data_IF_643807917839
#
_entry.id   IF_643807917839
#
_cell.length_a   1.000
_cell.length_b   1.000
_cell.length_c   1.000
_cell.angle_alpha   90.00
_cell.angle_beta   90.00
_cell.angle_gamma   90.00
#
_symmetry.space_group_name_H-M   'P 1'
#
loop_
_entity.id
_entity.type
_entity.pdbx_description
1 polymer ?
2 branched ?
3 non-polymer ?
4 non-polymer ?
5 non-polymer ?
6 water ?
#
# COMPACT_ATOMS: atom_id res chain seq x y z
C UNK A 1 17.50 10.60 25.24
N UNK A 2 16.49 11.49 25.19
CA UNK A 2 16.32 12.73 24.42
C UNK A 2 16.60 12.56 22.94
N UNK A 3 15.79 11.73 22.28
CA UNK A 3 16.00 11.43 20.87
C UNK A 3 15.65 12.63 20.00
N UNK A 4 14.41 13.09 20.08
CA UNK A 4 13.98 14.21 19.29
C UNK A 4 13.33 15.32 20.09
N UNK A 5 12.68 16.26 19.39
CA UNK A 5 11.96 17.34 20.04
C UNK A 5 10.47 17.04 20.00
N UNK A 6 9.78 17.39 21.06
CA UNK A 6 8.43 16.95 21.34
C UNK A 6 7.53 18.16 21.51
N UNK A 7 6.33 18.08 20.96
CA UNK A 7 5.40 19.17 21.04
C UNK A 7 3.97 18.74 20.76
N UNK A 8 3.03 19.69 20.82
CA UNK A 8 1.63 19.37 20.53
C UNK A 8 1.47 19.04 19.05
N UNK A 9 1.00 17.82 18.78
CA UNK A 9 0.65 17.33 17.45
C UNK A 9 1.86 16.97 16.60
N UNK A 10 3.05 16.79 17.17
CA UNK A 10 4.19 16.39 16.35
C UNK A 10 5.29 15.81 17.23
N UNK A 11 6.27 15.20 16.56
CA UNK A 11 7.49 14.71 17.19
C UNK A 11 8.59 14.78 16.14
N UNK A 12 9.53 15.70 16.32
CA UNK A 12 10.62 15.91 15.38
C UNK A 12 11.78 15.01 15.80
N UNK A 13 12.22 14.08 14.95
CA UNK A 13 13.33 13.20 15.34
C UNK A 13 14.68 13.90 15.35
N UNK A 14 14.81 14.96 16.17
CA UNK A 14 16.08 15.68 16.26
C UNK A 14 16.13 16.35 17.62
N UNK A 15 17.27 16.23 18.30
CA UNK A 15 17.43 16.86 19.60
C UNK A 15 17.38 18.37 19.48
N UNK A 16 16.79 19.03 20.48
CA UNK A 16 16.70 20.47 20.52
C UNK A 16 17.69 21.10 21.51
N UNK A 17 18.77 20.39 21.85
CA UNK A 17 19.76 20.98 22.74
C UNK A 17 20.46 22.16 22.09
N UNK A 18 20.55 22.17 20.76
CA UNK A 18 21.10 23.31 20.03
C UNK A 18 20.12 24.47 19.93
N UNK A 19 18.82 24.21 20.12
CA UNK A 19 17.82 25.24 20.00
C UNK A 19 17.34 25.53 18.60
N UNK A 20 17.72 24.70 17.62
CA UNK A 20 17.40 24.97 16.21
C UNK A 20 16.11 24.31 15.74
N UNK A 21 15.55 23.39 16.52
CA UNK A 21 14.35 22.68 16.10
C UNK A 21 13.15 23.62 16.07
N UNK A 22 12.33 23.48 15.03
CA UNK A 22 11.12 24.26 14.84
C UNK A 22 9.94 23.32 14.65
N UNK A 23 8.75 23.88 14.74
CA UNK A 23 7.54 23.11 14.51
C UNK A 23 7.49 22.64 13.05
N UNK A 24 7.22 21.35 12.79
CA UNK A 24 7.10 20.89 11.41
C UNK A 24 5.92 21.49 10.66
N UNK A 25 5.06 22.26 11.36
CA UNK A 25 3.98 22.97 10.71
C UNK A 25 4.33 24.43 10.41
N UNK A 26 5.38 24.98 11.00
CA UNK A 26 5.69 26.40 10.92
C UNK A 26 6.93 26.74 10.09
N UNK A 27 7.98 25.93 10.17
CA UNK A 27 9.27 26.29 9.60
C UNK A 27 9.96 25.06 9.05
N UNK A 28 10.84 25.22 8.06
CA UNK A 28 11.43 24.04 7.40
C UNK A 28 12.39 23.29 8.31
N UNK A 29 12.41 21.98 8.12
CA UNK A 29 13.19 21.07 8.98
C UNK A 29 14.53 20.73 8.31
N UNK A 30 15.32 21.75 8.02
CA UNK A 30 16.57 21.57 7.31
C UNK A 30 17.71 21.06 8.18
N UNK A 31 17.46 20.82 9.47
CA UNK A 31 18.41 20.10 10.32
C UNK A 31 18.22 18.60 10.25
N UNK A 32 17.08 18.13 9.75
CA UNK A 32 16.88 16.70 9.51
C UNK A 32 17.63 16.26 8.26
N UNK A 33 17.66 17.10 7.23
CA UNK A 33 18.27 16.76 5.96
C UNK A 33 18.61 18.03 5.23
N UNK A 34 19.63 17.95 4.36
CA UNK A 34 20.01 19.08 3.54
C UNK A 34 18.87 19.45 2.59
N UNK A 35 18.81 20.71 2.16
CA UNK A 35 17.79 21.09 1.18
C UNK A 35 17.76 20.23 -0.08
N UNK A 36 18.92 19.81 -0.59
CA UNK A 36 18.93 18.95 -1.78
C UNK A 36 18.31 17.58 -1.49
N UNK A 37 18.41 17.11 -0.24
CA UNK A 37 17.75 15.85 0.10
C UNK A 37 16.24 15.99 0.11
N UNK A 38 15.73 17.16 0.51
CA UNK A 38 14.30 17.43 0.34
C UNK A 38 13.93 17.48 -1.14
N UNK A 39 14.80 18.07 -1.96
CA UNK A 39 14.54 18.10 -3.39
C UNK A 39 14.52 16.69 -3.98
N UNK A 40 15.43 15.82 -3.54
CA UNK A 40 15.40 14.43 -4.01
C UNK A 40 14.16 13.71 -3.52
N UNK A 41 13.68 14.04 -2.32
CA UNK A 41 12.36 13.56 -1.91
C UNK A 41 11.28 14.04 -2.87
N UNK A 42 11.40 15.29 -3.33
CA UNK A 42 10.46 15.82 -4.31
C UNK A 42 10.59 15.09 -5.65
N UNK A 43 11.83 14.85 -6.08
CA UNK A 43 12.05 14.10 -7.32
C UNK A 43 11.46 12.71 -7.23
N UNK A 44 11.58 12.07 -6.07
CA UNK A 44 11.00 10.74 -5.89
C UNK A 44 9.48 10.79 -6.00
N UNK A 45 8.87 11.83 -5.41
CA UNK A 45 7.42 11.99 -5.54
C UNK A 45 7.03 12.27 -6.99
N UNK A 46 7.85 13.03 -7.70
CA UNK A 46 7.54 13.32 -9.10
C UNK A 46 7.63 12.06 -9.95
N UNK A 47 8.62 11.20 -9.69
CA UNK A 47 8.72 9.93 -10.39
C UNK A 47 7.50 9.06 -10.13
N UNK A 48 7.09 8.94 -8.87
CA UNK A 48 5.91 8.14 -8.54
C UNK A 48 4.64 8.72 -9.16
N UNK A 49 4.52 10.04 -9.26
CA UNK A 49 3.32 10.63 -9.84
C UNK A 49 3.29 10.40 -11.34
N UNK A 50 4.41 10.62 -12.02
CA UNK A 50 4.45 10.48 -13.47
C UNK A 50 4.26 9.02 -13.91
N UNK A 51 4.68 8.05 -13.10
CA UNK A 51 4.41 6.65 -13.40
C UNK A 51 3.12 6.15 -12.76
N UNK A 52 2.74 6.65 -11.61
CA UNK A 52 1.61 6.10 -10.88
C UNK A 52 0.25 6.54 -11.36
N UNK A 53 0.10 7.82 -11.74
CA UNK A 53 -1.20 8.26 -12.23
C UNK A 53 -1.53 7.67 -13.59
N UNK A 54 -0.66 7.72 -14.61
CA UNK A 54 -1.06 7.15 -15.92
C UNK A 54 -1.45 5.68 -15.83
N UNK A 55 -0.61 4.85 -15.19
CA UNK A 55 -0.88 3.41 -15.13
C UNK A 55 -2.20 3.13 -14.42
N UNK A 56 -2.46 3.81 -13.30
CA UNK A 56 -3.66 3.50 -12.54
C UNK A 56 -4.91 4.11 -13.15
N UNK A 57 -4.81 5.35 -13.64
CA UNK A 57 -5.96 5.94 -14.32
C UNK A 57 -6.30 5.19 -15.60
N UNK A 58 -5.28 4.68 -16.29
CA UNK A 58 -5.50 3.96 -17.53
C UNK A 58 -6.18 2.61 -17.29
N UNK A 59 -5.92 1.99 -16.14
CA UNK A 59 -6.68 0.80 -15.77
C UNK A 59 -8.17 1.09 -15.70
N UNK A 60 -8.53 2.25 -15.11
CA UNK A 60 -9.93 2.64 -15.07
C UNK A 60 -10.44 3.03 -16.44
N UNK A 61 -9.56 3.50 -17.33
CA UNK A 61 -10.01 4.00 -18.62
C UNK A 61 -10.26 2.86 -19.60
N UNK A 62 -9.32 1.91 -19.70
CA UNK A 62 -9.51 0.80 -20.63
C UNK A 62 -10.66 -0.09 -20.20
N UNK A 63 -11.01 -0.11 -18.91
CA UNK A 63 -12.18 -0.84 -18.48
C UNK A 63 -13.47 -0.23 -19.02
N UNK A 64 -13.46 1.09 -19.25
CA UNK A 64 -14.65 1.74 -19.80
C UNK A 64 -14.82 1.42 -21.28
N UNK A 65 -13.71 1.25 -22.01
CA UNK A 65 -13.76 1.04 -23.45
C UNK A 65 -13.98 -0.41 -23.85
N UNK A 66 -13.66 -1.37 -22.99
CA UNK A 66 -13.65 -2.78 -23.36
C UNK A 66 -14.62 -3.56 -22.46
N UNK A 67 -15.67 -4.12 -23.07
CA UNK A 67 -16.72 -4.77 -22.31
C UNK A 67 -16.24 -6.02 -21.57
N UNK A 68 -15.29 -6.75 -22.18
CA UNK A 68 -14.84 -8.00 -21.58
C UNK A 68 -14.06 -7.81 -20.29
N UNK A 69 -13.62 -6.57 -19.98
CA UNK A 69 -12.91 -6.34 -18.72
C UNK A 69 -13.87 -6.23 -17.55
N UNK A 70 -15.13 -5.84 -17.81
CA UNK A 70 -16.08 -5.58 -16.74
C UNK A 70 -16.70 -6.88 -16.21
N UNK A 71 -15.84 -7.73 -15.66
CA UNK A 71 -16.23 -8.96 -15.01
C UNK A 71 -16.13 -8.81 -13.50
N UNK A 72 -16.98 -9.53 -12.74
CA UNK A 72 -16.94 -9.37 -11.28
C UNK A 72 -15.59 -9.67 -10.65
N UNK A 73 -14.86 -10.65 -11.18
CA UNK A 73 -13.55 -10.98 -10.64
C UNK A 73 -12.54 -9.85 -10.84
N UNK A 74 -12.84 -8.89 -11.71
CA UNK A 74 -11.95 -7.77 -11.96
C UNK A 74 -12.33 -6.53 -11.15
N UNK A 75 -13.44 -6.57 -10.42
CA UNK A 75 -13.84 -5.40 -9.63
C UNK A 75 -12.77 -5.03 -8.62
N UNK A 76 -12.18 -6.04 -7.95
CA UNK A 76 -11.17 -5.75 -6.93
C UNK A 76 -9.93 -5.12 -7.55
N UNK A 77 -9.68 -5.34 -8.84
CA UNK A 77 -8.55 -4.70 -9.51
C UNK A 77 -8.85 -3.24 -9.80
N UNK A 78 -10.10 -2.92 -10.11
CA UNK A 78 -10.47 -1.51 -10.24
C UNK A 78 -10.36 -0.81 -8.90
N UNK A 79 -10.76 -1.50 -7.82
CA UNK A 79 -10.60 -0.96 -6.48
C UNK A 79 -9.12 -0.71 -6.18
N UNK A 80 -8.25 -1.62 -6.63
CA UNK A 80 -6.82 -1.42 -6.46
C UNK A 80 -6.34 -0.17 -7.18
N UNK A 81 -6.81 0.05 -8.42
CA UNK A 81 -6.39 1.22 -9.16
C UNK A 81 -6.82 2.51 -8.48
N UNK A 82 -8.05 2.54 -7.96
CA UNK A 82 -8.52 3.71 -7.23
C UNK A 82 -7.69 3.93 -5.97
N UNK A 83 -7.33 2.84 -5.28
CA UNK A 83 -6.54 2.95 -4.07
C UNK A 83 -5.19 3.60 -4.34
N UNK A 84 -4.56 3.24 -5.46
CA UNK A 84 -3.26 3.81 -5.79
C UNK A 84 -3.38 5.29 -6.13
N UNK A 85 -4.48 5.68 -6.79
CA UNK A 85 -4.71 7.09 -7.05
C UNK A 85 -4.88 7.88 -5.75
N UNK A 86 -5.51 7.28 -4.74
CA UNK A 86 -5.51 7.88 -3.41
C UNK A 86 -4.10 8.10 -2.91
N UNK A 87 -3.22 7.11 -3.09
CA UNK A 87 -1.83 7.27 -2.70
C UNK A 87 -1.14 8.34 -3.55
N UNK A 88 -1.49 8.41 -4.82
CA UNK A 88 -0.80 9.33 -5.73
C UNK A 88 -1.20 10.77 -5.45
N UNK A 89 -2.50 11.03 -5.26
CA UNK A 89 -2.96 12.39 -5.05
C UNK A 89 -3.03 12.77 -3.58
N UNK A 90 -3.56 11.88 -2.74
CA UNK A 90 -3.60 12.16 -1.32
C UNK A 90 -2.23 12.18 -0.66
N UNK A 91 -1.29 11.39 -1.17
CA UNK A 91 0.01 11.29 -0.54
C UNK A 91 1.15 11.86 -1.36
N UNK A 92 1.38 11.32 -2.56
CA UNK A 92 2.56 11.70 -3.32
C UNK A 92 2.50 13.16 -3.75
N UNK A 93 1.32 13.61 -4.22
CA UNK A 93 1.19 14.99 -4.68
C UNK A 93 1.36 15.97 -3.54
N UNK A 94 0.71 15.69 -2.41
CA UNK A 94 0.85 16.57 -1.25
C UNK A 94 2.30 16.63 -0.78
N UNK A 95 2.97 15.47 -0.72
CA UNK A 95 4.35 15.43 -0.24
C UNK A 95 5.28 16.18 -1.16
N UNK A 96 5.08 16.07 -2.48
CA UNK A 96 5.88 16.83 -3.42
C UNK A 96 5.79 18.33 -3.15
N UNK A 97 4.60 18.80 -2.78
CA UNK A 97 4.43 20.22 -2.53
C UNK A 97 5.09 20.63 -1.23
N UNK A 98 4.82 19.90 -0.15
CA UNK A 98 5.43 20.21 1.14
C UNK A 98 6.93 20.00 1.14
N UNK A 99 7.42 18.97 0.42
CA UNK A 99 8.85 18.73 0.34
C UNK A 99 9.62 19.98 -0.12
N UNK A 100 9.09 20.69 -1.12
CA UNK A 100 9.74 21.88 -1.64
C UNK A 100 9.64 23.08 -0.69
N UNK A 101 8.83 22.97 0.36
CA UNK A 101 8.84 23.95 1.43
C UNK A 101 9.76 23.56 2.57
N UNK A 102 10.14 22.28 2.66
CA UNK A 102 10.94 21.79 3.75
C UNK A 102 10.17 21.45 5.01
N UNK A 103 8.84 21.54 4.99
CA UNK A 103 8.02 21.22 6.14
C UNK A 103 6.57 21.10 5.69
N UNK A 104 5.71 20.67 6.61
CA UNK A 104 4.31 20.38 6.32
C UNK A 104 3.52 21.67 6.44
N UNK A 105 3.37 22.38 5.32
CA UNK A 105 2.81 23.72 5.33
C UNK A 105 1.31 23.77 5.55
N UNK A 106 0.63 22.63 5.56
CA UNK A 106 -0.82 22.60 5.68
C UNK A 106 -1.30 22.57 7.12
N UNK A 107 -0.38 22.63 8.09
CA UNK A 107 -0.76 22.73 9.48
C UNK A 107 -1.22 21.42 10.07
N UNK A 108 -1.63 21.45 11.34
CA UNK A 108 -2.02 20.20 12.03
C UNK A 108 -3.27 19.57 11.46
N UNK A 109 -4.12 20.32 10.77
CA UNK A 109 -5.35 19.76 10.22
C UNK A 109 -5.15 19.13 8.85
N UNK A 110 -4.31 19.73 8.01
CA UNK A 110 -3.89 19.04 6.80
C UNK A 110 -3.15 17.76 7.10
N UNK A 111 -2.61 17.63 8.31
CA UNK A 111 -1.99 16.38 8.75
C UNK A 111 -3.04 15.28 8.85
N UNK A 112 -4.17 15.59 9.50
CA UNK A 112 -5.26 14.64 9.58
C UNK A 112 -5.87 14.35 8.21
N UNK A 113 -5.88 15.35 7.32
CA UNK A 113 -6.41 15.14 5.98
C UNK A 113 -5.48 14.28 5.14
N UNK A 114 -4.25 14.75 4.93
CA UNK A 114 -3.30 13.98 4.12
C UNK A 114 -3.02 12.62 4.75
N UNK A 115 -2.90 12.58 6.08
CA UNK A 115 -2.64 11.32 6.75
C UNK A 115 -3.76 10.31 6.51
N UNK A 116 -5.00 10.76 6.68
CA UNK A 116 -6.14 9.86 6.47
C UNK A 116 -6.16 9.30 5.05
N UNK A 117 -6.14 10.19 4.05
CA UNK A 117 -6.31 9.73 2.66
C UNK A 117 -5.11 8.92 2.18
N UNK A 118 -3.90 9.31 2.59
CA UNK A 118 -2.73 8.51 2.22
C UNK A 118 -2.74 7.16 2.92
N UNK A 119 -3.20 7.12 4.18
CA UNK A 119 -3.31 5.85 4.87
C UNK A 119 -4.43 5.00 4.27
N UNK A 120 -5.55 5.64 3.90
CA UNK A 120 -6.67 4.92 3.32
C UNK A 120 -6.28 4.26 2.00
N UNK A 121 -5.58 4.98 1.13
CA UNK A 121 -5.20 4.42 -0.15
C UNK A 121 -4.32 3.20 -0.02
N UNK A 122 -3.29 3.29 0.83
CA UNK A 122 -2.43 2.15 1.07
C UNK A 122 -3.14 0.98 1.73
N UNK A 123 -4.10 1.26 2.62
CA UNK A 123 -4.88 0.20 3.25
C UNK A 123 -5.81 -0.48 2.26
N UNK A 124 -6.51 0.30 1.43
CA UNK A 124 -7.40 -0.28 0.42
C UNK A 124 -6.61 -1.18 -0.53
N UNK A 125 -5.44 -0.72 -0.96
CA UNK A 125 -4.60 -1.54 -1.83
C UNK A 125 -4.19 -2.84 -1.14
N UNK A 126 -3.82 -2.76 0.14
CA UNK A 126 -3.37 -3.95 0.85
C UNK A 126 -4.48 -5.00 0.90
N UNK A 127 -5.68 -4.59 1.29
CA UNK A 127 -6.78 -5.54 1.42
C UNK A 127 -7.34 -5.96 0.06
N UNK A 128 -7.18 -5.13 -0.97
CA UNK A 128 -7.56 -5.55 -2.31
C UNK A 128 -6.73 -6.76 -2.75
N UNK A 129 -5.43 -6.76 -2.42
CA UNK A 129 -4.60 -7.93 -2.69
C UNK A 129 -5.04 -9.12 -1.85
N UNK A 130 -5.44 -8.87 -0.61
CA UNK A 130 -5.94 -9.95 0.24
C UNK A 130 -7.24 -10.49 -0.31
N UNK A 131 -8.15 -9.60 -0.73
CA UNK A 131 -9.44 -10.05 -1.24
C UNK A 131 -9.29 -10.78 -2.56
N UNK A 132 -8.45 -10.26 -3.45
CA UNK A 132 -8.18 -10.95 -4.71
C UNK A 132 -7.63 -12.35 -4.46
N UNK A 133 -6.78 -12.49 -3.45
CA UNK A 133 -6.27 -13.82 -3.09
C UNK A 133 -7.40 -14.73 -2.63
N UNK A 134 -8.32 -14.20 -1.83
CA UNK A 134 -9.44 -15.01 -1.35
C UNK A 134 -10.37 -15.37 -2.49
N UNK A 135 -10.68 -14.40 -3.36
CA UNK A 135 -11.59 -14.65 -4.47
C UNK A 135 -11.05 -15.73 -5.39
N UNK A 136 -9.77 -15.62 -5.76
CA UNK A 136 -9.16 -16.63 -6.62
C UNK A 136 -9.12 -17.99 -5.93
N UNK A 137 -8.87 -18.00 -4.62
CA UNK A 137 -8.88 -19.26 -3.88
C UNK A 137 -10.25 -19.93 -3.94
N UNK A 138 -11.31 -19.15 -3.77
CA UNK A 138 -12.66 -19.72 -3.76
C UNK A 138 -13.03 -20.23 -5.14
N UNK A 139 -12.64 -19.51 -6.19
CA UNK A 139 -13.02 -19.89 -7.55
C UNK A 139 -12.28 -21.15 -7.98
N UNK A 140 -10.99 -21.25 -7.66
CA UNK A 140 -10.20 -22.39 -8.11
C UNK A 140 -10.39 -23.59 -7.19
N UNK A 141 -10.09 -23.43 -5.91
CA UNK A 141 -10.12 -24.56 -4.99
C UNK A 141 -11.53 -25.06 -4.72
N UNK A 142 -12.53 -24.25 -5.02
CA UNK A 142 -13.94 -24.61 -4.81
C UNK A 142 -14.18 -25.18 -3.42
N UNK A 143 -13.92 -24.40 -2.36
CA UNK A 143 -14.12 -24.95 -1.00
C UNK A 143 -15.58 -25.13 -0.65
N UNK A 144 -16.43 -24.17 -1.02
CA UNK A 144 -17.86 -24.30 -0.80
C UNK A 144 -18.47 -25.26 -1.83
N UNK A 145 -19.36 -26.13 -1.35
CA UNK A 145 -19.83 -27.25 -2.18
C UNK A 145 -20.60 -26.75 -3.40
N UNK A 146 -21.62 -25.92 -3.19
CA UNK A 146 -22.44 -25.37 -4.26
C UNK A 146 -22.36 -23.85 -4.18
N UNK A 147 -21.37 -23.27 -4.87
CA UNK A 147 -21.12 -21.84 -4.82
C UNK A 147 -20.68 -21.36 -6.19
N UNK A 148 -21.20 -20.19 -6.59
CA UNK A 148 -20.83 -19.54 -7.83
C UNK A 148 -20.50 -18.08 -7.53
N UNK A 149 -19.30 -17.65 -7.91
CA UNK A 149 -18.87 -16.28 -7.66
C UNK A 149 -19.64 -15.32 -8.56
N UNK A 150 -20.38 -14.39 -7.94
CA UNK A 150 -21.26 -13.50 -8.67
C UNK A 150 -20.92 -12.03 -8.47
N UNK A 151 -21.71 -11.19 -9.12
CA UNK A 151 -21.51 -9.74 -9.03
C UNK A 151 -21.71 -9.24 -7.61
N UNK A 152 -22.72 -9.77 -6.90
CA UNK A 152 -22.95 -9.35 -5.52
C UNK A 152 -21.78 -9.77 -4.63
N UNK A 153 -21.21 -10.95 -4.89
CA UNK A 153 -20.06 -11.39 -4.10
C UNK A 153 -18.85 -10.48 -4.32
N UNK A 154 -18.66 -9.98 -5.55
CA UNK A 154 -17.54 -9.10 -5.82
C UNK A 154 -17.73 -7.74 -5.18
N UNK A 155 -18.97 -7.26 -5.09
CA UNK A 155 -19.24 -5.97 -4.46
C UNK A 155 -18.93 -6.05 -2.97
N UNK A 156 -19.25 -7.18 -2.33
CA UNK A 156 -18.92 -7.34 -0.92
C UNK A 156 -17.41 -7.30 -0.71
N UNK A 157 -16.63 -7.94 -1.60
CA UNK A 157 -15.19 -7.91 -1.46
C UNK A 157 -14.62 -6.50 -1.53
N UNK A 158 -15.16 -5.67 -2.42
CA UNK A 158 -14.70 -4.29 -2.50
C UNK A 158 -15.11 -3.52 -1.26
N UNK A 159 -16.38 -3.65 -0.85
CA UNK A 159 -16.84 -2.98 0.36
C UNK A 159 -16.06 -3.45 1.58
N UNK A 160 -15.62 -4.71 1.59
CA UNK A 160 -14.84 -5.23 2.72
C UNK A 160 -13.51 -4.50 2.85
N UNK A 161 -12.85 -4.20 1.72
CA UNK A 161 -11.59 -3.47 1.79
C UNK A 161 -11.81 -2.09 2.40
N UNK A 162 -12.91 -1.43 2.04
CA UNK A 162 -13.17 -0.10 2.57
C UNK A 162 -13.41 -0.15 4.07
N UNK A 163 -14.13 -1.17 4.54
CA UNK A 163 -14.36 -1.30 5.98
C UNK A 163 -13.05 -1.55 6.71
N UNK A 164 -12.20 -2.42 6.17
CA UNK A 164 -10.91 -2.68 6.79
C UNK A 164 -10.00 -1.46 6.72
N UNK A 165 -10.04 -0.72 5.60
CA UNK A 165 -9.21 0.47 5.48
C UNK A 165 -9.69 1.57 6.42
N UNK A 166 -11.01 1.73 6.54
CA UNK A 166 -11.53 2.67 7.53
C UNK A 166 -11.22 2.20 8.94
N UNK A 167 -11.16 0.89 9.17
CA UNK A 167 -10.83 0.36 10.49
C UNK A 167 -9.43 0.77 10.95
N UNK A 168 -8.55 1.10 10.01
CA UNK A 168 -7.21 1.58 10.34
C UNK A 168 -7.09 3.10 10.29
N UNK A 169 -7.68 3.73 9.27
CA UNK A 169 -7.44 5.15 9.03
C UNK A 169 -8.31 6.06 9.90
N UNK A 170 -9.48 5.58 10.34
CA UNK A 170 -10.41 6.41 11.09
C UNK A 170 -10.10 6.54 12.58
N UNK A 171 -9.65 5.49 13.28
CA UNK A 171 -9.38 5.62 14.73
C UNK A 171 -8.42 6.77 15.06
N UNK A 172 -7.36 7.00 14.28
CA UNK A 172 -6.48 8.15 14.62
C UNK A 172 -7.20 9.49 14.66
N UNK A 173 -8.29 9.64 13.91
CA UNK A 173 -9.08 10.87 14.00
C UNK A 173 -9.96 10.91 15.24
N UNK A 174 -10.31 9.75 15.81
CA UNK A 174 -11.25 9.70 16.92
C UNK A 174 -10.56 9.62 18.28
N UNK A 175 -9.31 9.18 18.34
CA UNK A 175 -8.61 9.14 19.62
C UNK A 175 -7.72 7.94 19.85
N UNK A 176 -7.76 6.95 18.96
CA UNK A 176 -6.88 5.79 19.05
C UNK A 176 -5.72 6.03 18.10
N UNK A 177 -4.53 6.26 18.67
CA UNK A 177 -3.36 6.74 17.95
C UNK A 177 -3.63 8.14 17.40
N UNK A 178 -2.82 8.61 16.46
CA UNK A 178 -2.95 9.97 15.96
C UNK A 178 -2.14 10.11 14.69
N UNK A 179 -2.43 11.18 13.94
CA UNK A 179 -1.68 11.54 12.73
C UNK A 179 -0.69 12.64 13.08
N UNK A 180 0.59 12.39 12.83
CA UNK A 180 1.64 13.39 13.02
C UNK A 180 2.54 13.36 11.80
N UNK A 181 3.28 14.43 11.55
CA UNK A 181 4.30 14.38 10.50
C UNK A 181 5.34 13.30 10.80
N UNK A 182 5.77 12.60 9.75
CA UNK A 182 6.69 11.49 9.89
C UNK A 182 7.95 11.74 9.08
N UNK A 183 9.02 11.06 9.47
CA UNK A 183 10.28 11.14 8.75
C UNK A 183 10.81 12.56 8.73
N UNK A 184 10.89 13.13 7.52
CA UNK A 184 11.33 14.49 7.29
C UNK A 184 10.21 15.51 7.48
N UNK A 185 9.10 15.07 8.07
CA UNK A 185 8.02 15.95 8.53
C UNK A 185 7.26 16.61 7.38
N UNK A 186 7.38 16.06 6.16
CA UNK A 186 6.68 16.61 5.01
C UNK A 186 5.41 15.86 4.67
N UNK A 187 5.24 14.64 5.18
CA UNK A 187 4.01 13.89 5.01
C UNK A 187 3.55 13.39 6.38
N UNK A 188 2.27 13.06 6.46
CA UNK A 188 1.66 12.67 7.72
C UNK A 188 1.20 11.21 7.67
N UNK A 189 1.07 10.63 8.86
CA UNK A 189 0.70 9.23 8.96
C UNK A 189 0.46 8.84 10.40
N UNK A 190 0.18 7.54 10.58
CA UNK A 190 -0.08 7.01 11.92
C UNK A 190 1.19 7.12 12.76
N UNK A 191 1.02 7.48 14.03
CA UNK A 191 2.14 7.73 14.94
C UNK A 191 2.62 6.39 15.50
N UNK A 192 3.61 5.81 14.83
CA UNK A 192 4.34 4.67 15.35
C UNK A 192 5.60 5.08 16.08
N UNK A 193 5.87 6.38 16.18
CA UNK A 193 7.15 6.89 16.64
C UNK A 193 7.10 7.42 18.07
N UNK A 194 5.92 7.51 18.67
CA UNK A 194 5.73 8.10 19.98
C UNK A 194 4.81 7.19 20.81
N UNK A 195 5.20 6.85 22.06
CA UNK A 195 4.30 6.09 22.95
C UNK A 195 3.27 6.99 23.62
N UNK A 196 2.46 7.66 22.80
CA UNK A 196 1.49 8.65 23.27
C UNK A 196 0.41 7.95 24.09
N UNK A 197 0.50 8.06 25.42
CA UNK A 197 -0.44 7.36 26.29
C UNK A 197 -1.82 7.97 26.27
N UNK A 198 -1.95 9.24 25.85
CA UNK A 198 -3.25 9.87 25.81
C UNK A 198 -4.15 9.27 24.74
N UNK A 199 -3.55 8.73 23.67
CA UNK A 199 -4.28 8.10 22.59
C UNK A 199 -4.06 6.59 22.53
N UNK A 200 -3.39 6.01 23.54
CA UNK A 200 -3.11 4.58 23.60
C UNK A 200 -2.45 4.09 22.31
N UNK A 201 -1.30 4.70 22.00
CA UNK A 201 -0.58 4.37 20.77
C UNK A 201 -0.07 2.93 20.79
N UNK A 202 0.34 2.44 21.95
CA UNK A 202 0.91 1.09 22.02
C UNK A 202 -0.09 0.04 21.60
N UNK A 203 -1.34 0.16 22.07
CA UNK A 203 -2.36 -0.80 21.70
C UNK A 203 -2.69 -0.73 20.21
N UNK A 204 -2.59 0.45 19.61
CA UNK A 204 -2.89 0.57 18.19
C UNK A 204 -1.80 -0.06 17.34
N UNK A 205 -0.54 0.05 17.77
CA UNK A 205 0.56 -0.57 17.04
C UNK A 205 0.43 -2.08 17.04
N UNK A 206 0.08 -2.66 18.20
CA UNK A 206 -0.16 -4.10 18.27
C UNK A 206 -1.32 -4.49 17.38
N UNK A 207 -2.41 -3.70 17.42
CA UNK A 207 -3.55 -3.97 16.56
C UNK A 207 -3.15 -3.90 15.08
N UNK A 208 -2.36 -2.90 14.70
CA UNK A 208 -1.92 -2.82 13.31
C UNK A 208 -1.02 -4.00 12.97
N UNK A 209 -0.14 -4.38 13.91
CA UNK A 209 0.80 -5.46 13.62
C UNK A 209 0.07 -6.78 13.40
N UNK A 210 -1.01 -7.01 14.15
CA UNK A 210 -1.73 -8.27 14.05
C UNK A 210 -2.72 -8.24 12.90
N UNK A 211 -3.65 -7.29 12.94
CA UNK A 211 -4.76 -7.29 11.98
C UNK A 211 -4.32 -6.83 10.61
N UNK A 212 -3.49 -5.80 10.53
CA UNK A 212 -3.16 -5.18 9.24
C UNK A 212 -1.75 -5.51 8.78
N UNK A 213 -1.09 -6.49 9.40
CA UNK A 213 0.26 -6.84 8.97
C UNK A 213 0.43 -8.37 8.95
N UNK A 214 0.14 -9.03 10.07
CA UNK A 214 0.31 -10.48 10.15
C UNK A 214 -0.82 -11.19 9.41
N UNK A 215 -2.07 -10.84 9.72
CA UNK A 215 -3.22 -11.50 9.07
C UNK A 215 -3.16 -11.40 7.55
N UNK A 216 -2.92 -10.23 6.93
CA UNK A 216 -2.86 -10.20 5.46
C UNK A 216 -1.83 -11.15 4.88
N UNK A 217 -0.69 -11.32 5.54
CA UNK A 217 0.33 -12.24 5.02
C UNK A 217 -0.13 -13.68 5.10
N UNK A 218 -0.79 -14.05 6.20
CA UNK A 218 -1.25 -15.43 6.35
C UNK A 218 -2.33 -15.75 5.32
N UNK A 219 -3.29 -14.84 5.14
CA UNK A 219 -4.39 -15.10 4.21
C UNK A 219 -3.86 -15.22 2.79
N UNK A 220 -2.95 -14.32 2.40
CA UNK A 220 -2.39 -14.38 1.07
C UNK A 220 -1.59 -15.66 0.87
N UNK A 221 -0.81 -16.05 1.89
CA UNK A 221 0.01 -17.25 1.75
C UNK A 221 -0.84 -18.52 1.74
N UNK A 222 -1.91 -18.56 2.53
CA UNK A 222 -2.76 -19.74 2.54
C UNK A 222 -3.50 -19.90 1.23
N UNK A 223 -4.16 -18.83 0.78
CA UNK A 223 -5.00 -18.92 -0.41
C UNK A 223 -4.18 -19.32 -1.64
N UNK A 224 -3.08 -18.63 -1.89
CA UNK A 224 -2.28 -18.93 -3.07
C UNK A 224 -1.54 -20.25 -2.93
N UNK A 225 -1.26 -20.68 -1.71
CA UNK A 225 -0.67 -22.00 -1.54
C UNK A 225 -1.64 -23.10 -1.95
N UNK A 226 -2.88 -23.02 -1.46
CA UNK A 226 -3.88 -24.01 -1.82
C UNK A 226 -4.18 -23.96 -3.31
N UNK A 227 -4.15 -22.77 -3.90
CA UNK A 227 -4.43 -22.63 -5.32
C UNK A 227 -3.38 -23.33 -6.16
N UNK A 228 -2.10 -23.07 -5.86
CA UNK A 228 -1.02 -23.74 -6.60
C UNK A 228 -1.07 -25.24 -6.36
N UNK A 229 -1.40 -25.65 -5.14
CA UNK A 229 -1.53 -27.08 -4.86
C UNK A 229 -2.67 -27.69 -5.66
N UNK A 230 -3.82 -27.02 -5.70
CA UNK A 230 -4.96 -27.53 -6.45
C UNK A 230 -4.67 -27.58 -7.94
N UNK A 231 -3.99 -26.55 -8.47
CA UNK A 231 -3.70 -26.52 -9.89
C UNK A 231 -2.71 -27.62 -10.26
N UNK A 232 -1.64 -27.76 -9.48
CA UNK A 232 -0.66 -28.80 -9.77
C UNK A 232 -1.25 -30.19 -9.59
N UNK A 233 -2.20 -30.33 -8.67
CA UNK A 233 -2.84 -31.63 -8.46
C UNK A 233 -3.68 -32.03 -9.67
N UNK A 234 -4.46 -31.08 -10.19
CA UNK A 234 -5.30 -31.37 -11.35
C UNK A 234 -4.47 -31.60 -12.60
N UNK A 235 -3.42 -30.80 -12.79
CA UNK A 235 -2.57 -30.98 -13.97
C UNK A 235 -1.85 -32.32 -13.94
N UNK A 236 -1.57 -32.85 -12.75
CA UNK A 236 -0.95 -34.17 -12.65
C UNK A 236 -1.88 -35.26 -13.18
N UNK A 237 -3.19 -35.04 -13.12
CA UNK A 237 -4.16 -36.00 -13.63
C UNK A 237 -4.37 -35.88 -15.13
N UNK A 238 -3.78 -34.86 -15.77
CA UNK A 238 -3.90 -34.67 -17.21
C UNK A 238 -2.53 -34.33 -17.80
N UNK A 239 -1.53 -35.16 -17.54
CA UNK A 239 -0.22 -34.89 -18.10
C UNK A 239 -0.15 -35.14 -19.60
N UNK A 240 -1.21 -35.70 -20.20
CA UNK A 240 -1.26 -35.83 -21.65
C UNK A 240 -1.56 -34.51 -22.34
N UNK A 241 -2.03 -33.51 -21.60
CA UNK A 241 -2.37 -32.20 -22.15
C UNK A 241 -1.19 -31.26 -21.96
N UNK A 242 -0.53 -30.88 -23.06
CA UNK A 242 0.59 -29.94 -22.98
C UNK A 242 0.13 -28.56 -22.54
N UNK A 243 -1.08 -28.15 -22.93
CA UNK A 243 -1.59 -26.84 -22.53
C UNK A 243 -1.83 -26.76 -21.03
N UNK A 244 -2.45 -27.81 -20.47
CA UNK A 244 -2.65 -27.85 -19.02
C UNK A 244 -1.31 -27.73 -18.28
N UNK A 245 -0.27 -28.39 -18.80
CA UNK A 245 1.04 -28.28 -18.18
C UNK A 245 1.61 -26.87 -18.35
N UNK A 246 1.38 -26.26 -19.51
CA UNK A 246 1.78 -24.87 -19.69
C UNK A 246 0.96 -23.94 -18.81
N UNK A 247 -0.35 -24.17 -18.73
CA UNK A 247 -1.20 -23.34 -17.87
C UNK A 247 -0.81 -23.49 -16.41
N UNK A 248 -0.47 -24.71 -15.98
CA UNK A 248 -0.03 -24.89 -14.60
C UNK A 248 1.27 -24.15 -14.33
N UNK A 249 2.21 -24.20 -15.29
CA UNK A 249 3.48 -23.53 -15.11
C UNK A 249 3.30 -22.03 -14.96
N UNK A 250 2.49 -21.43 -15.83
CA UNK A 250 2.36 -19.97 -15.80
C UNK A 250 1.57 -19.51 -14.59
N UNK A 251 0.59 -20.29 -14.14
CA UNK A 251 -0.14 -19.93 -12.92
C UNK A 251 0.80 -19.97 -11.72
N UNK A 252 1.61 -21.03 -11.62
CA UNK A 252 2.60 -21.11 -10.54
C UNK A 252 3.57 -19.95 -10.62
N UNK A 253 4.04 -19.62 -11.83
CA UNK A 253 5.01 -18.55 -11.98
C UNK A 253 4.42 -17.20 -11.60
N UNK A 254 3.15 -16.95 -11.94
CA UNK A 254 2.52 -15.70 -11.56
C UNK A 254 2.32 -15.61 -10.04
N UNK A 255 1.92 -16.72 -9.41
CA UNK A 255 1.75 -16.71 -7.96
C UNK A 255 3.08 -16.39 -7.29
N UNK A 256 4.16 -17.01 -7.78
CA UNK A 256 5.48 -16.73 -7.23
C UNK A 256 5.82 -15.25 -7.37
N UNK A 257 5.56 -14.67 -8.54
CA UNK A 257 5.84 -13.26 -8.77
C UNK A 257 5.05 -12.39 -7.78
N UNK A 258 3.76 -12.70 -7.62
CA UNK A 258 2.92 -11.88 -6.75
C UNK A 258 3.34 -12.02 -5.29
N UNK A 259 3.70 -13.23 -4.87
CA UNK A 259 4.08 -13.46 -3.49
C UNK A 259 5.45 -12.85 -3.20
N UNK A 260 6.38 -12.95 -4.16
CA UNK A 260 7.66 -12.27 -3.99
C UNK A 260 7.45 -10.76 -3.93
N UNK A 261 6.53 -10.24 -4.75
CA UNK A 261 6.25 -8.81 -4.73
C UNK A 261 5.70 -8.38 -3.37
N UNK A 262 4.77 -9.15 -2.83
CA UNK A 262 4.21 -8.82 -1.52
C UNK A 262 5.29 -8.83 -0.45
N UNK A 263 6.18 -9.82 -0.49
CA UNK A 263 7.23 -9.92 0.52
C UNK A 263 8.20 -8.75 0.42
N UNK A 264 8.47 -8.27 -0.79
CA UNK A 264 9.39 -7.13 -0.96
C UNK A 264 8.83 -5.90 -0.24
N UNK A 265 7.51 -5.75 -0.24
CA UNK A 265 6.90 -4.65 0.48
C UNK A 265 6.72 -4.96 1.97
N UNK A 266 6.63 -6.24 2.33
CA UNK A 266 6.24 -6.65 3.67
C UNK A 266 7.44 -6.87 4.58
N UNK A 267 8.53 -7.41 4.06
CA UNK A 267 9.70 -7.77 4.86
C UNK A 267 10.42 -6.56 5.47
N UNK A 268 10.61 -5.45 4.74
CA UNK A 268 11.29 -4.30 5.38
C UNK A 268 10.61 -3.82 6.64
N UNK A 269 9.28 -3.85 6.70
CA UNK A 269 8.60 -3.51 7.95
C UNK A 269 8.97 -4.49 9.04
N UNK A 270 8.99 -5.79 8.72
CA UNK A 270 9.32 -6.80 9.71
C UNK A 270 10.78 -6.69 10.13
N UNK A 271 11.68 -6.42 9.18
CA UNK A 271 13.08 -6.28 9.52
C UNK A 271 13.34 -5.10 10.43
N UNK A 272 12.74 -3.95 10.12
CA UNK A 272 12.91 -2.77 10.98
C UNK A 272 12.29 -3.01 12.35
N UNK A 273 11.09 -3.56 12.38
CA UNK A 273 10.44 -3.82 13.66
C UNK A 273 11.25 -4.80 14.51
N UNK A 274 11.83 -5.83 13.88
CA UNK A 274 12.69 -6.73 14.62
C UNK A 274 13.93 -6.01 15.12
N UNK A 275 14.46 -5.07 14.33
CA UNK A 275 15.60 -4.28 14.76
C UNK A 275 15.22 -3.22 15.79
N UNK A 276 13.93 -3.05 16.07
CA UNK A 276 13.50 -2.14 17.12
C UNK A 276 13.11 -2.95 18.34
N UNK A 277 12.60 -4.17 18.12
CA UNK A 277 12.35 -5.08 19.23
C UNK A 277 13.65 -5.38 19.98
N UNK A 278 14.66 -5.87 19.25
CA UNK A 278 16.02 -5.82 19.74
C UNK A 278 16.60 -4.43 19.46
N UNK A 279 17.78 -4.15 20.02
CA UNK A 279 18.41 -2.83 19.88
C UNK A 279 17.46 -1.71 20.30
N UNK A 280 16.63 -1.98 21.31
CA UNK A 280 15.57 -1.06 21.70
C UNK A 280 16.10 0.27 22.24
N UNK A 281 17.33 0.30 22.76
CA UNK A 281 17.78 1.47 23.51
C UNK A 281 18.09 2.69 22.66
N UNK A 282 18.64 2.50 21.47
CA UNK A 282 19.24 3.60 20.72
C UNK A 282 18.18 4.53 20.12
N UNK A 283 18.57 5.78 19.92
CA UNK A 283 17.71 6.74 19.27
C UNK A 283 17.68 6.47 17.76
N UNK A 284 16.70 7.06 17.08
CA UNK A 284 16.40 6.74 15.69
C UNK A 284 16.27 8.02 14.88
N UNK A 285 17.05 8.12 13.81
CA UNK A 285 16.92 9.21 12.88
C UNK A 285 15.62 9.14 12.11
N UNK A 286 15.41 10.13 11.22
CA UNK A 286 14.15 10.17 10.48
C UNK A 286 13.97 9.05 9.47
N UNK A 287 14.85 8.04 9.50
CA UNK A 287 14.84 6.98 8.49
C UNK A 287 14.88 5.60 9.13
N UNK A 288 14.34 5.46 10.34
CA UNK A 288 14.40 4.16 11.01
C UNK A 288 13.24 3.27 10.58
N UNK A 289 12.01 3.68 10.88
CA UNK A 289 10.81 2.95 10.48
C UNK A 289 10.25 3.49 9.17
N UNK A 290 10.71 4.65 8.73
CA UNK A 290 10.21 5.26 7.51
C UNK A 290 10.90 4.71 6.26
N UNK A 291 11.96 3.93 6.40
CA UNK A 291 12.60 3.30 5.24
C UNK A 291 11.68 2.28 4.60
N UNK A 292 11.01 1.41 5.37
CA UNK A 292 9.97 0.57 4.73
C UNK A 292 8.91 1.38 4.02
N UNK A 293 8.40 2.44 4.64
CA UNK A 293 7.38 3.26 4.02
C UNK A 293 7.91 3.96 2.77
N UNK A 294 9.18 4.35 2.78
CA UNK A 294 9.78 5.00 1.62
C UNK A 294 9.67 4.12 0.39
N UNK A 295 10.04 2.84 0.50
CA UNK A 295 9.99 1.95 -0.65
C UNK A 295 8.61 1.36 -0.89
N UNK A 296 7.76 1.29 0.14
CA UNK A 296 6.41 0.80 -0.06
C UNK A 296 5.58 1.71 -0.96
N UNK A 297 5.98 2.97 -1.13
CA UNK A 297 5.26 3.87 -2.04
C UNK A 297 5.32 3.36 -3.47
N UNK A 298 6.40 2.65 -3.81
CA UNK A 298 6.57 2.10 -5.14
C UNK A 298 5.50 1.10 -5.50
N UNK A 299 4.81 0.52 -4.51
CA UNK A 299 3.73 -0.41 -4.81
C UNK A 299 2.65 0.24 -5.66
N UNK A 300 2.53 1.57 -5.60
CA UNK A 300 1.53 2.24 -6.42
C UNK A 300 1.84 2.14 -7.90
N UNK A 301 3.06 1.73 -8.24
CA UNK A 301 3.48 1.57 -9.62
C UNK A 301 3.60 0.10 -10.01
N UNK A 302 4.30 -0.71 -9.20
CA UNK A 302 4.56 -2.08 -9.63
C UNK A 302 3.37 -3.01 -9.42
N UNK A 303 2.50 -2.72 -8.44
CA UNK A 303 1.31 -3.55 -8.28
C UNK A 303 0.39 -3.50 -9.50
N UNK A 304 0.06 -2.34 -10.08
CA UNK A 304 -0.71 -2.38 -11.34
C UNK A 304 0.05 -3.06 -12.47
N UNK A 305 1.39 -2.96 -12.47
CA UNK A 305 2.17 -3.63 -13.51
C UNK A 305 2.04 -5.14 -13.39
N UNK A 306 2.07 -5.67 -12.17
CA UNK A 306 2.04 -7.11 -11.97
C UNK A 306 0.62 -7.66 -12.15
N UNK A 307 -0.36 -7.04 -11.50
CA UNK A 307 -1.72 -7.55 -11.49
C UNK A 307 -2.54 -7.19 -12.71
N UNK A 308 -2.30 -6.03 -13.32
CA UNK A 308 -3.11 -5.52 -14.41
C UNK A 308 -2.36 -5.53 -15.73
N UNK A 309 -1.17 -4.90 -15.77
CA UNK A 309 -0.41 -4.84 -17.01
C UNK A 309 0.01 -6.21 -17.49
N UNK A 310 0.29 -7.13 -16.58
CA UNK A 310 0.65 -8.49 -16.94
C UNK A 310 -0.56 -9.39 -17.16
N UNK A 311 -1.77 -8.88 -16.92
CA UNK A 311 -2.96 -9.60 -17.32
C UNK A 311 -3.07 -9.62 -18.84
N UNK A 312 -3.50 -10.75 -19.38
CA UNK A 312 -3.46 -10.94 -20.83
C UNK A 312 -4.47 -10.03 -21.53
N UNK A 313 -5.70 -9.96 -21.00
CA UNK A 313 -6.73 -9.19 -21.67
C UNK A 313 -6.52 -7.69 -21.47
N UNK A 314 -6.13 -7.27 -20.26
CA UNK A 314 -5.84 -5.86 -20.01
C UNK A 314 -4.79 -5.33 -20.97
N UNK A 315 -3.74 -6.12 -21.19
CA UNK A 315 -2.62 -5.65 -22.02
C UNK A 315 -3.08 -5.35 -23.44
N UNK A 316 -3.84 -6.27 -24.04
CA UNK A 316 -4.30 -6.08 -25.41
C UNK A 316 -5.27 -4.92 -25.51
N UNK A 317 -6.12 -4.74 -24.49
CA UNK A 317 -7.05 -3.62 -24.49
C UNK A 317 -6.33 -2.29 -24.34
N UNK A 318 -5.29 -2.24 -23.51
CA UNK A 318 -4.53 -0.99 -23.37
C UNK A 318 -3.76 -0.67 -24.65
N UNK A 319 -3.20 -1.68 -25.31
CA UNK A 319 -2.51 -1.45 -26.58
C UNK A 319 -3.49 -0.92 -27.62
N UNK A 320 -4.70 -1.48 -27.66
CA UNK A 320 -5.71 -1.00 -28.59
C UNK A 320 -6.16 0.40 -28.24
N UNK A 321 -6.33 0.68 -26.95
CA UNK A 321 -6.77 2.01 -26.53
C UNK A 321 -5.71 3.07 -26.82
N UNK A 322 -4.45 2.77 -26.51
CA UNK A 322 -3.37 3.72 -26.73
C UNK A 322 -3.13 3.96 -28.21
N UNK A 323 -3.42 2.96 -29.03
CA UNK A 323 -3.20 3.06 -30.46
C UNK A 323 -4.40 3.49 -31.29
N UNK A 324 -5.26 4.27 -30.64
CA UNK A 324 -6.45 4.84 -31.27
C UNK A 324 -7.38 3.78 -31.85
N UNK A 325 -7.32 2.57 -31.30
CA UNK A 325 -8.24 1.52 -31.68
C UNK A 325 -7.67 0.46 -32.60
N UNK A 326 -6.46 0.66 -33.12
CA UNK A 326 -5.84 -0.26 -34.06
C UNK A 326 -4.72 -1.04 -33.37
N UNK A 327 -4.55 -2.29 -33.81
CA UNK A 327 -3.55 -3.19 -33.25
C UNK A 327 -3.71 -3.33 -31.73
X LIG B 1 13.65 24.25 20.54
X LIG B 1 12.15 24.61 20.55
X LIG B 1 11.96 26.11 20.25
X LIG B 1 12.90 26.98 21.08
X LIG B 1 14.33 26.45 21.05
X LIG B 1 15.25 27.18 22.01
X LIG B 1 10.29 23.18 19.84
X LIG B 1 9.68 22.41 18.70
X LIG B 1 11.44 23.82 19.57
X LIG B 1 10.61 26.46 20.55
X LIG B 1 12.91 28.27 20.49
X LIG B 1 14.33 25.08 21.45
X LIG B 1 14.86 26.96 23.35
X LIG B 1 9.76 23.21 20.94
X LIG B 2 12.58 29.30 21.45
X LIG B 2 13.10 30.61 20.88
X LIG B 2 12.79 31.76 21.84
X LIG B 2 11.29 31.77 22.17
X LIG B 2 10.83 30.40 22.64
X LIG B 2 9.33 30.33 22.82
X LIG B 2 15.05 30.38 19.40
X LIG B 2 16.54 30.33 19.32
X LIG B 2 14.53 30.54 20.62
X LIG B 2 13.18 32.99 21.26
X LIG B 2 11.05 32.69 23.22
X LIG B 2 11.18 29.39 21.68
X LIG B 2 8.96 29.32 23.74
X LIG B 2 14.33 30.30 18.39
X LIG B 3 10.31 33.82 22.74
X LIG B 3 9.86 34.53 23.99
X LIG B 3 9.10 35.80 23.61
X LIG B 3 9.84 36.64 22.55
X LIG B 3 10.41 35.77 21.40
X LIG B 3 11.41 36.55 20.55
X LIG B 3 11.01 34.94 24.75
X LIG B 3 8.84 36.59 24.77
X LIG B 3 8.96 37.61 22.00
X LIG B 3 11.11 34.65 21.95
X LIG B 3 12.58 36.72 21.34
X LIG B 4 7.56 36.25 25.36
X LIG B 4 7.18 37.41 26.28
X LIG B 4 8.12 37.42 27.50
X LIG B 4 8.12 36.06 28.22
X LIG B 4 8.48 34.95 27.23
X LIG B 4 8.36 33.54 27.84
X LIG B 4 5.87 37.22 26.82
X LIG B 4 7.77 38.45 28.41
X LIG B 4 9.07 36.08 29.26
X LIG B 4 7.59 35.02 26.08
X LIG B 4 8.88 32.56 26.92
X LIG B 5 13.63 37.33 20.54
X LIG B 5 14.98 37.24 21.35
X LIG B 5 15.11 38.37 22.39
X LIG B 5 14.67 39.73 21.82
X LIG B 5 13.24 39.61 21.29
X LIG B 5 12.66 40.91 20.78
X LIG B 5 16.13 37.35 20.49
X LIG B 5 16.44 38.46 22.89
X LIG B 5 14.73 40.73 22.82
X LIG B 5 13.26 38.67 20.20
X LIG B 5 11.25 40.77 20.72
X LIG C 1 -0.06 1.50 -29.99
X LIG C 1 -0.47 0.75 -29.11
X LIG C 1 0.97 2.59 -29.76
X LIG C 1 0.53 3.92 -30.33
X LIG C 1 1.69 4.90 -30.44
X LIG C 1 2.29 5.21 -29.08
X LIG C 1 3.79 5.47 -29.20
X LIG C 1 4.24 6.58 -28.28
X LIG C 1 4.32 6.10 -26.84
X LIG C 1 5.13 7.07 -26.00
X LIG C 1 5.38 6.50 -24.62
X LIG C 1 6.67 7.05 -24.03
X LIG C 1 6.49 8.46 -23.51
X LIG C 1 7.79 8.98 -22.94
X LIG C 1 7.61 10.18 -22.04
X LIG C 1 8.78 10.33 -21.09
X LIG C 1 8.57 11.40 -20.06
X LIG D 1 2.28 3.70 4.47
X LIG D 1 2.74 2.96 3.35
X LIG D 1 3.34 3.78 5.57
X LIG D 1 3.66 2.45 6.00
X LIG D 1 2.84 4.61 6.73
X LIG D 1 3.93 4.84 7.64
X LIG D 1 2.29 5.97 6.26
X LIG D 1 1.58 6.57 7.34
X LIG D 1 1.33 5.81 5.09
X LIG D 1 1.90 5.01 4.05
X LIG D 1 0.95 7.16 4.50
X LIG D 1 1.92 7.53 3.52
X LIG D 1 1.63 2.44 2.64
X LIG D 1 2.06 1.36 1.66
X LIG D 1 0.85 0.52 1.26
X LIG D 1 1.26 -0.52 0.22
X LIG D 1 0.36 -1.76 0.30
X LIG D 1 0.74 -2.76 -0.78
X LIG D 1 0.96 -4.15 -0.19
X LIG D 1 1.84 -4.96 -1.12
X LIG E 1 10.80 9.40 4.47
X LIG E 1 11.92 8.86 5.17
X LIG E 1 9.57 8.49 4.59
X LIG E 1 9.90 7.17 4.14
X LIG E 1 8.42 9.04 3.77
X LIG E 1 7.24 8.24 3.96
X LIG E 1 8.13 10.47 4.22
X LIG E 1 7.16 11.03 3.32
X LIG E 1 9.39 11.33 4.24
X LIG E 1 10.49 10.72 4.94
X LIG E 1 9.12 12.69 4.89
X LIG E 1 7.80 13.14 4.60
X LIG E 1 13.13 9.09 4.44
X LIG E 1 13.80 7.75 4.13
X LIG E 1 14.92 7.93 3.10
X LIG E 1 15.63 6.61 2.79
X LIG E 1 16.52 6.75 1.55
X LIG E 1 17.78 5.90 1.67
X LIG E 1 18.73 6.18 0.52
X LIG E 1 20.09 5.55 0.77
X LIG F 1 9.22 28.76 -0.75
X LIG F 1 8.07 28.34 -1.48
X LIG F 1 9.19 30.28 -0.64
X LIG F 1 9.35 30.85 -1.95
X LIG F 1 10.30 30.80 0.27
X LIG F 1 10.14 32.21 0.47
X LIG F 1 10.25 30.10 1.61
X LIG F 1 11.36 30.53 2.40
X LIG F 1 10.29 28.58 1.40
X LIG F 1 9.23 28.15 0.55
X LIG F 1 10.21 27.84 2.73
X LIG F 1 10.70 26.50 2.55
X LIG F 1 8.15 26.99 -1.92
X LIG F 1 7.07 26.80 -2.99
X LIG F 1 7.03 25.37 -3.50
X LIG F 1 6.12 25.26 -4.71
X LIG F 1 5.96 23.80 -5.14
X LIG F 1 5.34 23.67 -6.53
X LIG F 1 5.37 22.22 -7.01
X LIG F 1 4.75 22.10 -8.38
X LIG G 1 7.46 -25.26 -7.55
X LIG G 1 6.57 -24.94 -6.49
X LIG G 1 7.64 -26.77 -7.60
X LIG G 1 8.16 -27.26 -6.35
X LIG G 1 8.56 -27.15 -8.75
X LIG G 1 8.66 -28.58 -8.82
X LIG G 1 8.00 -26.60 -10.05
X LIG G 1 8.93 -26.83 -11.11
X LIG G 1 7.70 -25.10 -9.95
X LIG G 1 6.94 -24.77 -8.79
X LIG G 1 6.93 -24.62 -11.18
X LIG G 1 7.50 -25.18 -12.36
X LIG G 1 6.41 -23.53 -6.34
X LIG G 1 5.29 -23.32 -5.34
X LIG G 1 4.99 -21.84 -5.18
X LIG G 1 3.82 -21.70 -4.23
X LIG G 1 3.77 -20.28 -3.69
X LIG G 1 2.75 -20.20 -2.56
X LIG G 1 2.72 -18.78 -2.02
X LIG G 1 1.51 -18.60 -1.13
X LIG H 1 4.61 29.37 -5.86
X LIG H 1 4.00 28.99 -7.10
X LIG H 1 5.54 30.56 -6.08
X LIG H 1 6.61 30.18 -6.98
X LIG H 1 6.14 31.02 -4.76
X LIG H 1 6.91 32.21 -4.97
X LIG H 1 5.02 31.31 -3.76
X LIG H 1 5.60 31.61 -2.49
X LIG H 1 4.11 30.10 -3.64
X LIG H 1 3.60 29.70 -4.92
X LIG H 1 2.93 30.42 -2.71
X LIG H 1 2.05 29.29 -2.67
X LIG H 1 3.17 27.85 -6.92
X LIG H 1 2.62 27.39 -8.27
X LIG H 1 1.72 26.17 -8.08
X LIG H 1 1.17 25.68 -9.42
X LIG H 1 0.23 24.50 -9.21
X LIG H 1 -0.34 24.01 -10.54
X LIG H 1 -1.32 22.86 -10.31
X LIG H 1 -1.87 22.36 -11.63
X LIG I 1 2.54 -2.56 9.31
X LIG I 1 1.27 -1.72 9.13
X LIG I 1 1.21 0.09 7.42
X LIG I 1 1.00 -1.79 5.80
X LIG I 1 2.09 -1.42 5.03
X LIG I 1 2.77 -2.38 4.27
X LIG I 1 2.32 -3.70 4.31
X LIG I 1 1.23 -4.08 5.07
X LIG I 1 0.57 -3.12 5.82
X LIG I 1 -0.44 0.22 5.56
X LIG I 1 -1.22 -0.54 4.47
X LIG I 1 2.56 0.36 9.51
X LIG I 1 3.85 -0.43 9.76
X LIG I 1 5.78 -3.56 12.41
X LIG I 1 4.80 -2.87 11.76
X LIG I 1 3.68 -2.34 12.44
X LIG I 1 3.51 -2.49 13.79
X LIG I 1 4.53 -3.20 14.46
X LIG I 1 5.62 -3.71 13.79
X LIG I 1 2.87 -1.70 11.55
X LIG I 1 3.48 -1.82 10.27
X LIG I 1 4.69 -2.57 10.43
X LIG I 1 1.66 -0.39 8.63
X LIG I 1 0.27 -0.75 6.58
X LIG I 1 3.13 -4.89 3.38
X LIG I 1 -1.37 0.97 6.27
X LIG I 1 1.57 1.22 7.06
#
# INVERSE_FOLDING_TARGET
XMCGTEGPNFYVPFSNKTGVVRSPFEAPQYYLAEPWQFSMLAAYMFLLIMLGFPINFLTLYVTVQHKKLRTPLNYILLNLAVADLFMVFGGFTTTLYTSLHGYFVFGPTGCNLEGFFATLGGEIALWSLVVLAIERYVVVCKPMSNFRFGENHAIMGVAFTWVMALACAAPPLVGWSRYIPEGMQCSCGIDYYTPHEETNNESFVIYMFVVHFIIPLIVIFFCYGQLVFTVKEAAAQQQESATTQKAEKEVTRMVIIMVIAFLICWLPYAGVAFYIFTHQGSCFGPIFMTIPAFFAKTSAVYNPVIYIMMNKQFRNCMVTTLCCGKNPLGDDEASTTVSKTETSQVAPA
NAG C1 C2 C3 C4 C5 C6 C7 C8 N2 O3 O4 O5 O6 O7
NAG C1 C2 C3 C4 C5 C6 C7 C8 N2 O3 O4 O5 O6 O7
BMA C1 C2 C3 C4 C5 C6 O2 O3 O4 O5 O6
MAN C1 C2 C3 C4 C5 C6 O2 O3 O4 O5 O6
MAN C1 C2 C3 C4 C5 C6 O2 O3 O4 O5 O6
PLM C1 O2 C2 C3 C4 C5 C6 C7 C8 C9 CA CB CC CD CE CF CG
BOG C1 O1 C2 O2 C3 O3 C4 O4 C5 O5 C6 O6 C1' C2' C3' C4' C5' C6' C7' C8'
BOG C1 O1 C2 O2 C3 O3 C4 O4 C5 O5 C6 O6 C1' C2' C3' C4' C5' C6' C7' C8'
BOG C1 O1 C2 O2 C3 O3 C4 O4 C5 O5 C6 O6 C1' C2' C3' C4' C5' C6' C7' C8'
BOG C1 O1 C2 O2 C3 O3 C4 O4 C5 O5 C6 O6 C1' C2' C3' C4' C5' C6' C7' C8'
BOG C1 O1 C2 O2 C3 O3 C4 O4 C5 O5 C6 O6 C1' C2' C3' C4' C5' C6' C7' C8'
DO5 C10 C11 C13 C15 C16 C17 C18 C20 C21 C22 C23 C26 C27 C1 C2 C3 C4 C5 C6 O7 C8 O9 N12 C14 CL O24 O25
#
